data_IF_341076128131
#
_entry.id   IF_341076128131
#
_cell.length_a   1.000
_cell.length_b   1.000
_cell.length_c   1.000
_cell.angle_alpha   90.00
_cell.angle_beta   90.00
_cell.angle_gamma   90.00
#
_symmetry.space_group_name_H-M   'P 1'
#
loop_
_entity.id
_entity.type
_entity.pdbx_description
1 polymer ?
#
# COMPACT_ATOMS: atom_id res chain seq x y z
N UNK A 1 -20.45 -28.23 5.24
CA UNK A 1 -19.40 -26.75 5.21
C UNK A 1 -19.09 -26.49 4.07
N UNK A 2 -19.38 -25.53 3.31
CA UNK A 2 -19.36 -24.40 2.11
C UNK A 2 -17.71 -24.89 2.18
N UNK A 3 -17.27 -24.89 1.35
CA UNK A 3 -15.89 -25.02 0.30
C UNK A 3 -16.02 -23.62 -0.57
N UNK A 4 -14.90 -23.03 -0.89
CA UNK A 4 -14.70 -21.91 -1.46
C UNK A 4 -13.24 -21.28 -2.02
N UNK A 5 -13.49 -21.27 -3.01
CA UNK A 5 -11.53 -20.48 -3.50
C UNK A 5 -11.78 -19.24 -3.43
N UNK A 6 -10.68 -18.49 -2.55
CA UNK A 6 -10.68 -17.25 -2.36
C UNK A 6 -9.50 -16.87 -2.17
N UNK A 7 -9.21 -15.66 -2.66
CA UNK A 7 -7.90 -14.52 -2.59
C UNK A 7 -8.07 -14.04 -0.90
N UNK A 8 -6.91 -14.26 -0.71
CA UNK A 8 -6.89 -13.68 0.83
C UNK A 8 -5.93 -12.22 0.70
N UNK A 9 -6.43 -11.41 1.20
CA UNK A 9 -6.00 -9.94 1.35
C UNK A 9 -5.56 -9.42 2.88
N UNK A 10 -4.79 -9.92 3.10
CA UNK A 10 -4.07 -9.53 4.61
C UNK A 10 -4.09 -7.96 4.60
N UNK A 11 -4.85 -7.52 6.11
CA UNK A 11 -4.34 -5.66 5.83
C UNK A 11 -4.59 -5.68 7.59
N UNK A 12 -3.90 -4.23 8.00
CA UNK A 12 -3.66 -3.86 9.31
C UNK A 12 -4.88 -2.44 9.37
N UNK A 13 -5.09 -2.53 10.89
CA UNK A 13 -5.77 -1.03 10.75
C UNK A 13 -4.98 0.28 11.17
N UNK A 14 -4.98 0.81 10.79
CA UNK A 14 -4.21 2.02 11.35
C UNK A 14 -4.83 3.52 11.05
N UNK A 15 -4.74 4.56 12.57
CA UNK A 15 -5.36 5.64 11.84
C UNK A 15 -7.21 5.28 11.11
N UNK A 16 -7.79 4.56 11.40
CA UNK A 16 -9.28 4.36 11.26
C UNK A 16 -8.93 3.80 9.51
N UNK A 17 -8.15 3.34 8.81
CA UNK A 17 -8.06 2.84 7.67
C UNK A 17 -7.59 1.51 7.50
N UNK A 18 -7.92 0.90 6.59
CA UNK A 18 -7.96 -0.42 6.09
C UNK A 18 -6.53 -0.82 4.74
N UNK A 19 -5.30 -0.85 5.60
CA UNK A 19 -4.18 -0.95 4.55
C UNK A 19 -3.78 -1.86 4.15
N UNK A 20 -3.64 -2.61 3.32
CA UNK A 20 -2.82 -3.90 2.94
C UNK A 20 -1.29 -4.01 3.01
N UNK A 21 -1.48 -5.69 3.82
CA UNK A 21 -0.04 -5.48 4.05
C UNK A 21 0.87 -6.83 3.47
N UNK A 22 2.08 -6.69 2.75
CA UNK A 22 2.15 -7.98 1.82
C UNK A 22 3.23 -9.37 2.52
N UNK A 23 3.40 -8.75 3.68
CA UNK A 23 4.01 -9.74 4.21
C UNK A 23 3.43 -9.66 5.85
N UNK A 24 3.28 -11.19 6.12
CA UNK A 24 2.46 -11.17 7.34
C UNK A 24 3.51 -12.25 8.55
N UNK A 25 4.11 -11.74 9.42
CA UNK A 25 4.75 -12.33 10.16
C UNK A 25 3.96 -13.38 10.90
N UNK A 26 4.56 -14.63 11.46
CA UNK A 26 3.48 -15.75 12.58
C UNK A 26 2.39 -14.47 13.30
N UNK A 27 1.60 -15.11 13.60
CA UNK A 27 0.56 -14.24 14.81
C UNK A 27 -0.69 -14.39 13.77
N UNK A 28 -1.68 -13.16 14.67
CA UNK A 28 -2.94 -13.12 14.20
C UNK A 28 -2.88 -11.87 13.69
N UNK A 29 -3.88 -11.82 12.37
CA UNK A 29 -4.05 -10.73 11.22
C UNK A 29 -5.67 -10.62 11.11
N UNK A 30 -5.89 -9.79 10.69
CA UNK A 30 -7.00 -9.29 9.80
C UNK A 30 -6.51 -9.67 7.92
N UNK A 31 -7.35 -10.14 7.77
CA UNK A 31 -8.20 -10.34 6.24
C UNK A 31 -9.07 -10.12 6.21
N UNK A 32 -9.26 -9.62 4.37
CA UNK A 32 -10.43 -9.94 3.46
C UNK A 32 -10.00 -10.99 2.77
N UNK A 33 -11.12 -11.51 2.80
CA UNK A 33 -11.75 -12.76 1.99
C UNK A 33 -12.41 -12.69 0.47
N UNK A 34 -12.15 -12.19 -0.58
CA UNK A 34 -12.44 -12.22 -1.65
C UNK A 34 -13.11 -13.50 -2.28
N UNK A 35 -14.06 -13.88 -2.30
CA UNK A 35 -14.56 -15.26 -2.73
C UNK A 35 -14.80 -15.08 -4.34
N UNK A 36 -14.56 -16.19 -4.80
CA UNK A 36 -14.54 -16.67 -6.47
C UNK A 36 -16.57 -16.98 -6.52
N UNK A 37 -17.17 -17.20 -5.45
CA UNK A 37 -18.40 -17.38 -5.48
C UNK A 37 -19.19 -16.90 -3.97
N UNK A 38 -20.58 -16.21 -3.85
CA UNK A 38 -20.66 -16.61 -2.87
C UNK A 38 -21.39 -17.64 -2.48
N UNK A 39 -21.42 -17.30 -1.29
CA UNK A 39 -21.74 -18.76 0.08
C UNK A 39 -22.60 -18.07 0.80
N UNK A 40 -23.64 -18.97 1.59
CA UNK A 40 -24.32 -18.53 3.16
C UNK A 40 -23.16 -18.37 4.01
N UNK A 41 -23.48 -17.60 4.69
CA UNK A 41 -22.18 -17.22 6.15
C UNK A 41 -22.87 -16.18 7.33
N UNK A 42 -22.71 -16.59 8.64
CA UNK A 42 -22.57 -15.51 9.45
C UNK A 42 -22.13 -15.11 10.19
N UNK A 43 -22.18 -14.07 10.58
CA UNK A 43 -21.23 -13.02 11.05
C UNK A 43 -21.00 -13.88 12.38
N UNK A 44 -19.40 -14.15 12.95
CA UNK A 44 -19.16 -15.21 14.15
C UNK A 44 -18.72 -16.59 13.48
N UNK A 45 -19.17 -16.87 12.71
CA UNK A 45 -19.05 -18.02 12.34
C UNK A 45 -17.19 -18.51 11.76
N UNK A 46 -16.71 -19.46 12.09
CA UNK A 46 -15.50 -19.93 12.16
C UNK A 46 -14.80 -20.34 10.88
N UNK A 47 -13.63 -20.08 10.23
CA UNK A 47 -13.57 -20.35 9.03
C UNK A 47 -11.65 -21.26 9.09
N UNK A 48 -11.60 -22.33 8.31
CA UNK A 48 -10.29 -22.78 8.11
C UNK A 48 -9.92 -22.27 6.75
N UNK A 49 -8.35 -22.04 6.82
CA UNK A 49 -7.85 -21.83 5.55
C UNK A 49 -6.88 -22.85 5.25
N UNK A 50 -7.23 -23.30 4.01
CA UNK A 50 -6.07 -24.79 3.28
C UNK A 50 -5.68 -23.86 1.84
N UNK A 51 -4.57 -24.34 1.97
CA UNK A 51 -3.71 -23.95 0.32
C UNK A 51 -3.69 -25.21 -0.16
N UNK A 52 -4.37 -25.50 -1.30
CA UNK A 52 -5.01 -26.67 -1.66
C UNK A 52 -4.02 -27.09 -2.73
N UNK A 53 -3.24 -25.94 -3.38
CA UNK A 53 -1.69 -26.08 -4.23
C UNK A 53 -0.93 -26.70 -3.81
N UNK A 54 -0.42 -26.73 -2.64
CA UNK A 54 0.32 -27.84 -1.80
C UNK A 54 0.38 -29.24 -1.92
N UNK A 55 1.44 -30.04 -1.90
CA UNK A 55 1.10 -31.38 -1.99
C UNK A 55 0.31 -32.23 -0.65
N UNK A 56 -0.03 -33.52 -1.19
CA UNK A 56 -0.55 -33.67 0.68
C UNK A 56 0.33 -33.87 1.63
N UNK A 57 1.72 -34.16 1.30
CA UNK A 57 2.86 -34.39 2.26
C UNK A 57 3.00 -33.13 2.60
N UNK A 58 2.22 -32.20 2.91
CA UNK A 58 2.86 -30.52 3.19
C UNK A 58 1.98 -30.14 3.80
N UNK A 59 1.93 -29.53 5.21
CA UNK A 59 0.43 -28.97 5.69
C UNK A 59 0.02 -28.32 5.05
N UNK A 60 -1.17 -28.37 4.92
CA UNK A 60 -2.35 -27.62 4.13
C UNK A 60 -3.12 -26.74 4.41
N UNK A 61 -2.91 -26.23 5.65
CA UNK A 61 -4.01 -25.68 7.04
C UNK A 61 -2.87 -24.56 7.30
N UNK A 62 -3.34 -23.53 6.63
CA UNK A 62 -2.53 -22.13 6.74
C UNK A 62 -3.19 -21.36 7.99
N UNK A 63 -3.80 -21.78 8.25
CA UNK A 63 -4.93 -20.75 9.76
C UNK A 63 -6.11 -21.07 9.84
N UNK A 64 -6.90 -20.49 11.16
CA UNK A 64 -8.40 -20.63 10.90
C UNK A 64 -8.36 -19.10 11.35
N UNK A 65 -9.79 -18.74 11.76
CA UNK A 65 -10.25 -17.51 11.74
C UNK A 65 -11.90 -17.14 12.51
N UNK A 66 -12.54 -16.38 12.60
CA UNK A 66 -13.81 -15.70 12.60
C UNK A 66 -14.34 -14.91 11.55
N UNK A 67 -15.67 -14.94 11.34
CA UNK A 67 -15.61 -13.80 10.24
C UNK A 67 -16.36 -12.70 11.24
N UNK A 68 -15.65 -11.61 10.83
CA UNK A 68 -16.18 -10.17 11.68
C UNK A 68 -17.09 -9.38 11.09
N UNK A 69 -16.77 -9.32 9.58
CA UNK A 69 -17.63 -8.63 8.72
C UNK A 69 -18.01 -9.39 7.56
N UNK A 70 -19.54 -8.54 7.08
CA UNK A 70 -19.93 -9.07 5.69
C UNK A 70 -20.30 -7.83 5.33
N UNK A 71 -19.28 -7.55 3.62
CA UNK A 71 -19.69 -6.92 2.92
C UNK A 71 -19.88 -7.30 1.44
N UNK A 72 -20.38 -6.11 0.94
CA UNK A 72 -20.87 -6.52 -0.70
C UNK A 72 -19.41 -6.08 -1.34
N UNK A 73 -18.66 -5.08 -0.85
CA UNK A 73 -17.23 -4.67 -1.36
C UNK A 73 -16.42 -4.69 -0.33
N UNK A 74 -15.37 -4.64 -1.16
CA UNK A 74 -13.95 -4.99 -0.31
C UNK A 74 -13.15 -3.86 -1.03
N UNK A 75 -13.37 -2.65 -0.11
CA UNK A 75 -12.42 -1.61 -0.34
C UNK A 75 -11.24 -1.39 0.71
N UNK A 76 -10.12 -1.53 0.42
CA UNK A 76 -8.83 -1.21 1.30
C UNK A 76 -7.70 -0.43 0.54
N UNK A 77 -7.10 0.39 1.50
CA UNK A 77 -5.78 0.93 1.01
C UNK A 77 -4.88 0.27 1.07
N UNK A 78 -4.02 0.75 -0.50
CA UNK A 78 -2.48 -0.10 -0.77
C UNK A 78 -1.89 1.45 -0.80
N UNK A 79 -0.42 1.16 -0.18
CA UNK A 79 0.34 1.61 -0.18
C UNK A 79 1.22 2.06 -1.83
N UNK A 80 1.17 2.96 -2.03
CA UNK A 80 1.66 3.28 -3.51
C UNK A 80 2.74 4.20 -3.13
N UNK A 81 4.29 3.66 -3.81
CA UNK A 81 5.21 4.77 -3.60
C UNK A 81 5.72 5.14 -5.18
N UNK A 82 6.11 6.46 -5.06
CA UNK A 82 6.47 7.13 -6.38
C UNK A 82 7.44 7.27 -5.74
N UNK A 83 8.81 6.78 -7.06
CA UNK A 83 9.94 7.19 -7.17
C UNK A 83 10.66 8.65 -7.88
N UNK A 84 11.34 9.50 -7.28
CA UNK A 84 11.62 10.55 -8.05
C UNK A 84 13.33 10.59 -7.86
N UNK A 85 14.00 11.36 -8.78
CA UNK A 85 15.63 11.28 -8.69
C UNK A 85 15.77 12.74 -8.58
N UNK A 86 16.75 13.12 -8.04
CA UNK A 86 17.48 14.47 -7.51
C UNK A 86 18.19 15.18 -8.89
N UNK A 87 17.41 16.24 -9.38
CA UNK A 87 17.71 16.67 -10.94
C UNK A 87 19.14 17.77 -10.26
N UNK A 88 18.81 18.52 -9.20
CA UNK A 88 19.84 19.76 -8.35
C UNK A 88 19.44 20.28 -7.50
N UNK A 89 20.55 19.80 -6.87
CA UNK A 89 20.91 20.72 -5.46
C UNK A 89 20.67 22.01 -5.02
N UNK A 90 20.38 23.28 -4.45
CA UNK A 90 20.72 24.33 -4.51
C UNK A 90 20.73 24.52 -3.14
N UNK A 91 20.73 25.97 -2.81
CA UNK A 91 20.75 26.86 -1.69
C UNK A 91 19.61 26.58 -0.94
N UNK A 92 19.11 25.44 -0.03
CA UNK A 92 17.89 25.45 0.36
C UNK A 92 16.70 25.01 0.14
N UNK A 93 16.71 24.25 -1.00
CA UNK A 93 15.86 23.28 -1.57
C UNK A 93 16.92 22.39 -3.04
N UNK A 94 16.06 21.09 -3.30
CA UNK A 94 16.24 20.00 -4.15
C UNK A 94 14.84 19.63 -5.03
N UNK A 95 15.71 20.07 -6.17
CA UNK A 95 14.69 19.66 -7.57
C UNK A 95 14.74 18.08 -7.64
N UNK A 96 13.58 17.56 -7.48
CA UNK A 96 13.00 16.21 -7.58
C UNK A 96 12.11 16.14 -8.71
N UNK A 97 12.29 14.94 -9.62
CA UNK A 97 11.52 15.05 -10.97
C UNK A 97 11.07 13.29 -10.80
N UNK A 98 9.96 12.86 -11.57
CA UNK A 98 9.62 11.19 -11.52
C UNK A 98 8.39 11.24 -9.86
N UNK A 99 8.21 12.57 -9.12
CA UNK A 99 7.36 12.55 -7.96
C UNK A 99 5.48 12.66 -8.64
N UNK A 100 5.78 13.19 -9.59
CA UNK A 100 4.71 13.66 -10.64
C UNK A 100 5.52 13.77 -12.04
N UNK A 101 4.03 13.35 -12.90
CA UNK A 101 3.64 13.62 -14.46
C UNK A 101 3.67 14.78 -15.00
N UNK A 102 3.16 15.64 -14.50
CA UNK A 102 2.41 17.01 -14.60
C UNK A 102 2.61 18.00 -13.47
N UNK A 103 2.77 19.01 -14.24
CA UNK A 103 2.28 20.35 -13.21
C UNK A 103 1.15 20.23 -12.35
N UNK A 104 -0.04 20.15 -12.51
CA UNK A 104 -1.30 20.19 -12.06
C UNK A 104 -1.14 18.39 -11.20
N UNK A 105 -0.57 18.09 -11.26
CA UNK A 105 -0.39 16.71 -10.30
C UNK A 105 0.94 16.84 -8.82
N UNK A 106 2.02 17.44 -9.46
CA UNK A 106 2.81 17.98 -8.70
C UNK A 106 2.42 19.25 -7.68
N UNK A 107 1.52 19.93 -8.07
CA UNK A 107 0.11 20.97 -7.34
C UNK A 107 -0.79 19.99 -6.10
N UNK A 108 -1.21 19.40 -6.64
CA UNK A 108 -1.78 18.22 -5.67
C UNK A 108 -1.03 17.36 -4.34
N UNK A 109 0.42 17.38 -5.05
CA UNK A 109 0.94 16.65 -3.87
C UNK A 109 2.55 18.16 -2.82
N UNK A 110 1.75 19.05 -3.15
CA UNK A 110 2.54 20.07 -2.39
C UNK A 110 2.47 20.07 -0.87
N UNK A 111 3.02 19.90 0.02
CA UNK A 111 3.20 19.91 1.73
C UNK A 111 2.71 18.66 2.09
N UNK A 112 3.08 17.74 0.75
CA UNK A 112 3.31 16.17 1.50
C UNK A 112 4.84 15.85 1.87
N UNK A 113 4.53 14.61 2.53
CA UNK A 113 6.30 14.08 3.21
C UNK A 113 6.73 13.59 2.56
N UNK A 114 7.98 13.44 1.80
CA UNK A 114 8.62 12.36 1.08
C UNK A 114 9.96 12.38 1.72
N UNK A 115 10.77 10.75 1.40
CA UNK A 115 11.47 10.67 2.38
C UNK A 115 12.60 9.97 1.49
N UNK A 116 14.13 10.00 1.90
CA UNK A 116 14.99 9.54 0.87
C UNK A 116 15.71 8.31 1.33
N UNK A 117 16.09 7.41 0.31
CA UNK A 117 17.04 5.82 0.60
C UNK A 117 17.65 6.47 1.83
N UNK A 118 18.76 7.11 2.12
CA UNK A 118 19.04 7.33 3.39
C UNK A 118 18.21 7.73 4.40
N UNK A 119 17.28 7.94 4.34
CA UNK A 119 16.38 8.28 5.64
C UNK A 119 16.21 10.07 6.02
N UNK A 120 16.50 10.72 5.25
CA UNK A 120 16.43 12.20 5.08
C UNK A 120 14.85 12.30 4.57
N UNK A 121 14.30 13.13 5.60
CA UNK A 121 12.98 13.59 5.62
C UNK A 121 12.40 14.92 5.16
N UNK A 122 11.80 15.23 3.66
CA UNK A 122 11.47 16.51 3.33
C UNK A 122 10.11 16.55 2.98
N UNK A 123 9.43 17.42 2.77
CA UNK A 123 8.80 18.30 2.86
C UNK A 123 8.01 18.82 1.14
N UNK A 124 7.34 18.68 0.55
CA UNK A 124 7.25 19.10 -0.78
C UNK A 124 6.97 20.60 -1.07
N UNK A 125 7.71 21.68 -1.34
CA UNK A 125 7.18 22.95 -1.34
C UNK A 125 6.25 23.71 -2.15
N UNK A 126 6.86 23.36 -3.25
CA UNK A 126 6.38 23.87 -4.99
C UNK A 126 6.75 23.03 -6.03
N UNK A 127 5.75 23.36 -6.98
CA UNK A 127 6.08 22.60 -8.63
C UNK A 127 7.10 23.29 -9.16
N UNK A 128 7.88 23.23 -9.85
CA UNK A 128 9.35 23.54 -10.13
C UNK A 128 8.46 23.20 -12.47
N UNK A 129 8.29 24.41 -12.77
CA UNK A 129 8.32 24.21 -14.58
C UNK A 129 6.88 23.60 -14.64
N UNK A 130 6.64 22.72 -15.93
CA UNK A 130 5.45 22.24 -16.62
C UNK A 130 5.61 20.58 -16.47
N UNK A 131 6.61 20.00 -16.38
CA UNK A 131 7.01 18.56 -16.29
C UNK A 131 6.94 17.86 -15.19
N UNK A 132 6.04 18.22 -14.17
CA UNK A 132 5.98 18.17 -12.99
C UNK A 132 7.12 17.17 -11.76
N UNK A 133 8.27 18.50 -12.11
CA UNK A 133 9.58 18.56 -11.24
C UNK A 133 9.04 19.13 -10.12
N UNK A 134 9.24 19.05 -8.99
CA UNK A 134 9.08 19.26 -7.67
C UNK A 134 10.14 20.21 -7.11
N UNK A 135 10.22 21.02 -6.13
CA UNK A 135 11.02 21.70 -5.28
C UNK A 135 10.77 20.96 -3.79
N UNK A 136 11.73 20.18 -3.10
CA UNK A 136 11.91 19.73 -1.80
C UNK A 136 12.88 20.21 -0.99
N UNK A 137 12.65 20.39 0.28
CA UNK A 137 13.09 20.72 1.28
C UNK A 137 13.34 19.84 2.46
N UNK A 138 14.56 19.52 2.76
CA UNK A 138 15.11 18.24 2.91
C UNK A 138 15.44 18.72 4.75
N UNK A 139 15.00 17.96 5.59
CA UNK A 139 16.11 18.37 7.50
C UNK A 139 17.74 18.03 7.40
N UNK A 140 18.22 17.00 6.63
CA UNK A 140 19.28 16.36 6.39
C UNK A 140 19.95 16.96 4.89
N UNK A 141 20.84 16.88 5.05
CA UNK A 141 21.62 16.99 3.61
C UNK A 141 21.55 15.91 3.09
N UNK A 142 21.22 15.56 1.65
CA UNK A 142 21.18 14.28 0.59
C UNK A 142 22.00 14.75 -0.53
N UNK A 143 22.38 13.83 -1.09
CA UNK A 143 23.08 13.34 -2.37
C UNK A 143 22.71 13.05 -3.41
N UNK A 144 23.25 13.65 -4.53
CA UNK A 144 22.95 13.71 -6.04
C UNK A 144 22.30 12.30 -6.10
N UNK A 145 22.68 11.29 -6.33
CA UNK A 145 22.39 9.82 -6.60
C UNK A 145 21.13 9.33 -5.78
N UNK A 146 20.87 10.06 -4.45
CA UNK A 146 19.60 9.68 -3.82
C UNK A 146 18.11 9.58 -4.59
N UNK A 147 17.54 8.51 -4.31
CA UNK A 147 16.07 7.83 -4.99
C UNK A 147 15.12 8.79 -3.64
N UNK A 148 14.05 9.72 -4.32
CA UNK A 148 13.14 10.53 -3.43
C UNK A 148 11.97 9.84 -3.13
N UNK A 149 11.51 8.93 -2.27
CA UNK A 149 10.68 8.32 -2.30
C UNK A 149 8.64 8.96 -1.61
N UNK A 150 7.86 9.09 -2.06
CA UNK A 150 6.96 9.66 -2.09
C UNK A 150 5.72 8.58 -1.55
N UNK A 151 5.11 8.38 -0.47
CA UNK A 151 4.13 7.35 -0.35
C UNK A 151 3.19 7.79 -0.58
N UNK A 152 2.23 7.73 -1.09
CA UNK A 152 0.45 7.20 -0.72
C UNK A 152 -0.47 6.30 -0.78
N UNK A 153 -1.47 6.62 0.12
CA UNK A 153 -2.43 5.63 0.33
C UNK A 153 -3.98 5.76 -0.94
N UNK A 154 -3.83 4.38 -1.62
CA UNK A 154 -4.67 4.59 -2.26
C UNK A 154 -5.75 3.62 -2.44
N UNK A 155 -7.32 3.93 -2.48
CA UNK A 155 -7.86 2.94 -2.33
C UNK A 155 -8.61 2.46 -3.84
N UNK A 156 -8.75 1.08 -3.27
CA UNK A 156 -8.53 0.09 -4.21
C UNK A 156 -10.05 -0.69 -4.14
N UNK A 157 -11.07 -1.16 -5.07
CA UNK A 157 -11.83 -1.99 -4.62
C UNK A 157 -11.29 -3.63 -5.11
N UNK A 158 -11.46 -4.48 -3.69
CA UNK A 158 -10.38 -5.83 -4.56
C UNK A 158 -11.84 -6.60 -5.14
N UNK A 159 -11.79 -7.11 -6.28
CA UNK A 159 -12.86 -8.38 -6.70
C UNK A 159 -11.57 -9.66 -6.85
N UNK A 160 -12.79 -11.04 -7.21
CA UNK A 160 -11.45 -12.28 -7.30
C UNK A 160 -11.20 -12.04 -8.61
N UNK A 161 -9.57 -12.74 -8.66
CA UNK A 161 -9.17 -12.54 -9.93
C UNK A 161 -8.57 -10.73 -10.69
N UNK A 162 -9.01 -9.95 -10.08
CA UNK A 162 -7.94 -8.84 -10.00
C UNK A 162 -6.93 -8.72 -9.80
#
# INVERSE_FOLDING_TARGET
MPMVTAQIIPFEIRDGLRIVVHDVKMGAFDAALVLQRPIAIDAGAKVLLIRTDLSPSQMRIIGSGRITEITEKIILNKRKVREGKIQRIRDGDVLVEGLASSKSVAESIVRKQVTTTSGAVGIIKTPFGTRGVVSVEFDNPVKQDEVVQYERLVEEEFRFGS
#
